data_IF_142571699242
#
_entry.id   IF_142571699242
#
_cell.length_a   1.000
_cell.length_b   1.000
_cell.length_c   1.000
_cell.angle_alpha   90.00
_cell.angle_beta   90.00
_cell.angle_gamma   90.00
#
_symmetry.space_group_name_H-M   'P 1'
#
loop_
_entity.id
_entity.type
_entity.pdbx_description
1 polymer ?
#
# COMPACT_ATOMS: atom_id res chain seq x y z
N UNK A 1 2.86 5.04 20.86
CA UNK A 1 1.24 4.21 20.08
C UNK A 1 0.70 3.40 20.55
N UNK A 2 -0.56 3.70 21.01
CA UNK A 2 -1.29 2.21 21.66
C UNK A 2 -2.22 1.49 20.88
N UNK A 3 -2.53 0.64 20.54
CA UNK A 3 -3.10 0.01 19.27
C UNK A 3 -4.48 -0.73 19.97
N UNK A 4 -5.21 -0.36 20.38
CA UNK A 4 -6.55 -0.83 20.87
C UNK A 4 -7.48 -1.90 20.08
N UNK A 5 -7.88 -2.43 20.82
CA UNK A 5 -8.60 -3.78 20.37
C UNK A 5 -10.06 -3.37 19.14
N UNK A 6 -9.77 -2.64 17.99
CA UNK A 6 -10.68 -2.66 16.86
C UNK A 6 -9.67 -1.67 15.73
N UNK A 7 -8.32 -1.58 15.73
CA UNK A 7 -7.28 -0.66 14.95
C UNK A 7 -6.81 -1.96 14.02
N UNK A 8 -6.93 -1.25 12.99
CA UNK A 8 -6.22 -1.90 11.28
C UNK A 8 -4.60 -2.55 11.75
N UNK A 9 -4.12 -3.16 11.84
CA UNK A 9 -3.01 -3.45 11.51
C UNK A 9 -2.25 -2.53 10.55
N UNK A 10 -1.01 -2.20 10.94
CA UNK A 10 0.07 -1.19 10.33
C UNK A 10 -0.10 -1.49 8.69
N UNK A 11 -0.08 -0.95 7.70
CA UNK A 11 0.10 -1.02 6.15
C UNK A 11 1.22 -0.64 5.89
N UNK A 12 2.07 -1.19 5.16
CA UNK A 12 3.37 -0.84 4.16
C UNK A 12 3.05 -0.95 2.63
N UNK A 13 2.77 0.77 2.47
CA UNK A 13 2.28 0.52 0.72
C UNK A 13 4.10 0.76 -0.07
N UNK A 14 3.95 -0.19 -0.49
CA UNK A 14 5.23 -1.04 -1.60
C UNK A 14 4.63 -0.18 -2.88
N UNK A 15 4.96 0.71 -3.72
CA UNK A 15 4.66 0.58 -5.17
C UNK A 15 5.90 1.33 -5.98
N UNK A 16 6.65 1.61 -5.76
CA UNK A 16 7.90 1.81 -6.27
C UNK A 16 9.19 2.12 -5.69
N UNK A 17 10.40 1.63 -6.46
CA UNK A 17 11.79 1.23 -5.86
C UNK A 17 12.29 2.57 -5.96
N UNK A 18 12.13 4.04 -6.26
CA UNK A 18 13.18 4.72 -6.62
C UNK A 18 14.26 4.27 -7.32
N UNK A 19 15.50 4.89 -6.43
CA UNK A 19 16.88 4.87 -7.73
C UNK A 19 17.63 3.55 -6.66
N UNK A 20 16.44 2.74 -5.48
CA UNK A 20 17.18 1.63 -5.06
C UNK A 20 17.73 0.22 -5.60
N UNK A 21 18.74 -0.84 -5.46
CA UNK A 21 18.01 -1.72 -6.20
C UNK A 21 17.08 -3.02 -5.55
N UNK A 22 16.29 -3.92 -6.78
CA UNK A 22 15.36 -4.50 -6.11
C UNK A 22 15.79 -5.53 -4.80
N UNK A 23 17.21 -5.69 -4.57
CA UNK A 23 17.90 -6.06 -3.07
C UNK A 23 17.56 -5.13 -2.05
N UNK A 24 17.82 -4.42 -2.13
CA UNK A 24 17.91 -3.13 -1.36
C UNK A 24 16.80 -2.54 -0.61
N UNK A 25 15.50 -2.49 -1.94
CA UNK A 25 14.38 -2.23 -1.36
C UNK A 25 13.82 -3.74 -0.40
N UNK A 26 14.05 -4.53 -0.80
CA UNK A 26 13.63 -5.71 -0.13
C UNK A 26 14.08 -6.13 1.27
N UNK A 27 15.49 -5.42 1.66
CA UNK A 27 16.00 -4.83 3.01
C UNK A 27 15.35 -4.26 3.41
N UNK A 28 15.15 -3.13 3.29
CA UNK A 28 14.53 -2.08 3.37
C UNK A 28 12.76 -2.00 3.85
N UNK A 29 11.85 -3.04 2.98
CA UNK A 29 11.08 -3.54 3.29
C UNK A 29 11.35 -4.00 4.77
N UNK A 30 11.97 -5.69 4.29
CA UNK A 30 12.51 -5.92 6.12
C UNK A 30 12.34 -5.48 6.93
N UNK A 31 13.32 -5.05 7.32
CA UNK A 31 13.77 -4.17 8.17
C UNK A 31 12.45 -3.14 9.04
N UNK A 32 11.11 -2.70 7.96
CA UNK A 32 10.40 -2.06 8.48
C UNK A 32 9.20 -2.62 8.88
N UNK A 33 9.36 -3.91 8.40
CA UNK A 33 8.22 -4.76 8.98
C UNK A 33 8.84 -5.34 10.17
N UNK A 34 9.76 -5.98 10.42
CA UNK A 34 10.15 -5.94 11.35
C UNK A 34 10.54 -5.21 12.83
N UNK A 35 10.53 -3.69 12.57
CA UNK A 35 10.31 -2.66 13.31
C UNK A 35 9.00 -2.67 13.94
N UNK A 36 7.88 -2.30 12.93
CA UNK A 36 6.39 -2.65 13.50
C UNK A 36 6.23 -3.38 13.97
N UNK A 37 6.46 -4.81 13.33
CA UNK A 37 5.74 -5.74 13.94
C UNK A 37 6.43 -6.02 15.57
N UNK A 38 7.79 -5.48 16.11
CA UNK A 38 8.09 -5.50 17.15
C UNK A 38 7.60 -4.50 18.01
N UNK A 39 7.38 -3.31 17.86
CA UNK A 39 6.92 -1.97 18.16
C UNK A 39 4.76 -2.03 18.32
N UNK A 40 4.26 -3.20 17.96
CA UNK A 40 3.02 -3.30 18.02
C UNK A 40 2.30 -4.59 18.44
N UNK A 41 3.26 -5.44 18.21
CA UNK A 41 2.86 -7.08 18.51
C UNK A 41 2.40 -7.76 17.27
N UNK A 42 1.49 -6.91 16.34
CA UNK A 42 1.16 -7.55 15.38
C UNK A 42 1.93 -7.63 14.09
N UNK A 43 1.07 -8.55 13.13
CA UNK A 43 1.94 -7.95 11.99
C UNK A 43 0.99 -7.05 11.01
N UNK A 44 2.00 -6.85 9.88
CA UNK A 44 1.51 -5.59 9.68
C UNK A 44 1.49 -6.19 7.67
N UNK A 45 0.39 -5.43 7.39
CA UNK A 45 -0.03 -5.91 5.83
C UNK A 45 0.91 -4.81 5.07
N UNK A 46 1.49 -5.58 3.85
CA UNK A 46 2.00 -4.94 3.08
C UNK A 46 0.78 -4.88 1.62
N UNK A 47 0.85 -3.77 1.32
CA UNK A 47 0.09 -3.34 -0.20
C UNK A 47 0.95 -3.13 -1.04
N UNK A 48 0.56 -3.45 -2.21
CA UNK A 48 1.42 -2.93 -3.53
C UNK A 48 0.48 -3.03 -4.83
N UNK A 49 0.87 -3.13 -5.68
CA UNK A 49 0.39 -3.06 -7.86
C UNK A 49 0.74 -4.43 -7.82
N UNK A 50 0.16 -5.16 -8.45
CA UNK A 50 0.53 -6.52 -8.90
C UNK A 50 1.33 -6.86 -9.55
N UNK A 51 1.88 -5.77 -11.03
CA UNK A 51 3.26 -5.63 -11.26
C UNK A 51 4.14 -5.85 -10.76
N UNK A 52 3.84 -4.39 -9.72
CA UNK A 52 5.05 -4.18 -8.85
C UNK A 52 5.55 -5.36 -7.84
N UNK A 53 4.27 -5.89 -7.70
CA UNK A 53 4.84 -7.43 -6.40
C UNK A 53 5.56 -8.48 -7.53
N UNK A 54 4.76 -8.90 -8.24
CA UNK A 54 5.57 -9.88 -9.51
C UNK A 54 6.82 -9.76 -9.32
N UNK A 55 6.86 -8.73 -10.23
CA UNK A 55 8.91 -7.76 -10.13
C UNK A 55 9.68 -7.75 -9.57
N UNK A 56 9.67 -7.38 -8.47
CA UNK A 56 9.92 -7.11 -7.47
C UNK A 56 10.16 -7.73 -5.33
N UNK A 57 9.11 -8.10 -5.51
CA UNK A 57 8.72 -8.58 -4.00
C UNK A 57 8.02 -10.03 -3.93
N UNK A 58 7.80 -10.66 -4.77
CA UNK A 58 6.93 -12.29 -4.80
C UNK A 58 8.40 -13.41 -3.97
N UNK A 59 7.73 -13.90 -3.17
CA UNK A 59 8.61 -14.90 -2.76
C UNK A 59 9.01 -14.43 -1.31
N UNK A 60 9.15 -13.32 -1.28
CA UNK A 60 10.45 -12.73 -0.05
C UNK A 60 9.42 -12.39 1.67
N UNK A 61 8.20 -12.70 1.47
CA UNK A 61 7.65 -11.96 2.54
C UNK A 61 6.20 -12.78 2.71
N UNK A 62 6.61 -14.01 2.37
CA UNK A 62 5.00 -14.78 2.60
C UNK A 62 4.53 -15.24 3.96
N UNK A 63 5.54 -14.93 5.08
CA UNK A 63 4.80 -15.11 6.25
C UNK A 63 4.01 -13.58 6.77
N UNK A 64 4.32 -12.86 5.90
CA UNK A 64 3.31 -11.42 6.00
C UNK A 64 1.99 -11.06 5.35
N UNK A 65 0.92 -10.76 5.53
CA UNK A 65 -0.45 -10.37 4.80
C UNK A 65 -0.64 -9.33 3.97
N UNK A 66 -1.18 -9.65 2.95
CA UNK A 66 -0.81 -9.08 1.56
C UNK A 66 -2.51 -8.10 1.13
N UNK A 67 -1.95 -7.47 0.60
CA UNK A 67 -3.37 -6.44 -0.22
C UNK A 67 -2.70 -6.08 -1.23
N UNK A 68 -3.15 -6.61 -2.43
CA UNK A 68 -2.28 -6.61 -3.63
C UNK A 68 -3.46 -5.85 -4.42
N UNK A 69 -3.26 -4.73 -5.39
CA UNK A 69 -3.93 -3.99 -5.99
C UNK A 69 -3.85 -4.84 -7.34
N UNK A 70 -5.13 -5.57 -7.69
CA UNK A 70 -5.06 -5.79 -9.45
C UNK A 70 -5.71 -5.18 -10.34
N UNK A 71 -5.28 -3.91 -10.63
CA UNK A 71 -6.43 -3.16 -12.10
C UNK A 71 -6.74 -4.01 -12.85
N UNK A 72 -8.03 -4.33 -13.21
CA UNK A 72 -8.14 -5.00 -14.24
C UNK A 72 -8.70 -3.75 -15.20
N UNK A 73 -7.66 -3.52 -16.29
CA UNK A 73 -8.49 -2.66 -16.95
C UNK A 73 -9.44 -3.06 -17.59
N UNK A 74 -10.89 -2.88 -17.44
CA UNK A 74 -12.03 -2.06 -18.15
C UNK A 74 -11.79 -0.66 -17.80
N UNK A 75 -11.43 0.18 -18.97
CA UNK A 75 -11.35 1.98 -18.73
C UNK A 75 -12.47 1.31 -19.10
N UNK A 76 -13.09 2.50 -18.07
CA UNK A 76 -14.43 2.88 -18.10
C UNK A 76 -14.52 3.24 -19.85
N UNK A 77 -15.35 3.17 -21.05
CA UNK A 77 -15.94 4.06 -21.90
C UNK A 77 -16.08 5.00 -21.10
N UNK A 78 -15.56 6.27 -21.88
CA UNK A 78 -15.72 7.85 -20.96
C UNK A 78 -17.23 8.31 -21.60
N UNK A 79 -18.41 7.90 -21.88
CA UNK A 79 -19.68 7.99 -21.64
C UNK A 79 -20.36 8.42 -20.75
N UNK A 80 -20.13 9.66 -20.20
CA UNK A 80 -21.21 10.39 -19.23
C UNK A 80 -20.94 10.32 -17.71
N UNK A 81 -19.91 9.94 -17.35
CA UNK A 81 -20.02 10.18 -15.55
C UNK A 81 -18.49 11.10 -15.24
N UNK A 82 -19.42 13.00 -15.43
CA UNK A 82 -18.55 13.63 -15.01
C UNK A 82 -18.57 13.75 -13.45
N UNK A 83 -17.15 13.30 -13.32
CA UNK A 83 -16.59 13.43 -12.08
C UNK A 83 -16.96 14.76 -10.97
N UNK A 84 -17.60 15.02 -10.29
CA UNK A 84 -17.73 16.19 -9.64
C UNK A 84 -16.71 16.00 -8.22
N UNK A 85 -15.78 16.64 -8.66
CA UNK A 85 -14.90 17.20 -7.60
C UNK A 85 -15.47 18.37 -6.78
N UNK A 86 -15.35 17.37 -5.52
CA UNK A 86 -15.76 18.34 -4.25
C UNK A 86 -15.10 19.93 -4.58
N UNK A 87 -15.55 20.71 -4.92
CA UNK A 87 -14.86 21.99 -5.06
C UNK A 87 -15.11 23.02 -3.34
N UNK A 88 -14.71 22.85 -3.04
CA UNK A 88 -14.83 23.73 -1.57
C UNK A 88 -15.81 25.00 -1.72
N UNK A 89 -17.11 24.76 -0.59
CA UNK A 89 -18.31 25.99 -1.09
C UNK A 89 -17.19 27.51 -0.33
N UNK A 90 -16.50 28.71 -1.29
CA UNK A 90 -16.28 29.43 -1.15
C UNK A 90 -17.80 30.03 -0.49
N UNK A 91 -17.64 30.23 0.80
CA UNK A 91 -18.38 31.57 1.74
C UNK A 91 -18.43 32.94 1.03
N UNK A 92 -19.67 32.71 0.60
CA UNK A 92 -19.49 34.64 0.11
C UNK A 92 -20.02 35.81 1.60
N UNK A 93 -19.80 36.68 1.71
CA UNK A 93 -19.78 37.98 2.29
C UNK A 93 -20.97 38.84 2.23
#
# INVERSE_FOLDING_TARGET
MDFSQGDFPAVLDVEERGKLSAKELRKRVSQWLKMVEKSTGKKPIIYSGAVFYHTNLAGYFNEYPWWVAHYYQRRPDNDGMAWRFCSIPTVDR
#
